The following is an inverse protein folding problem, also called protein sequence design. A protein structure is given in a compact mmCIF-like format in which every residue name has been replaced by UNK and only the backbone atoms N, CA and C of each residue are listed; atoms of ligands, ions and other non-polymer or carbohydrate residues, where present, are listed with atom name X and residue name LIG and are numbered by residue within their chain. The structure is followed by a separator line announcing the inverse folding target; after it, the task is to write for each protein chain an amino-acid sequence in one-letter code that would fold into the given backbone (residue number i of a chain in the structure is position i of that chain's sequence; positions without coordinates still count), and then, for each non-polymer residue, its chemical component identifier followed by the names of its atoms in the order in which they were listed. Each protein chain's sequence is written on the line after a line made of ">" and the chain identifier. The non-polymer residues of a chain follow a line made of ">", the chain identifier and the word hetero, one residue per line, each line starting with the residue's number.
data_IF_458127303927
#
_entry.id   IF_458127303927
#
_cell.length_a   1.000
_cell.length_b   1.000
_cell.length_c   1.000
_cell.angle_alpha   90.00
_cell.angle_beta   90.00
_cell.angle_gamma   90.00
#
_symmetry.space_group_name_H-M   'P 1'
#
loop_
_entity.id
_entity.type
_entity.pdbx_description
1 polymer ?
#
# COMPACT_ATOMS: atom_id res chain seq x y z
N UNK A 1 -31.97 -12.78 4.44
CA UNK A 1 -32.48 -11.85 5.74
C UNK A 1 -31.54 -10.63 5.41
N UNK A 2 -32.10 -9.70 4.33
CA UNK A 2 -31.14 -8.47 4.15
C UNK A 2 -31.35 -7.10 5.31
N UNK A 3 -30.18 -7.00 5.31
CA UNK A 3 -30.43 -5.40 7.16
C UNK A 3 -30.41 -4.55 6.16
N UNK A 4 -30.96 -3.59 6.17
CA UNK A 4 -30.51 -2.05 5.40
C UNK A 4 -30.25 -1.66 6.64
N UNK A 5 -29.26 -0.84 6.64
CA UNK A 5 -28.65 0.00 7.70
C UNK A 5 -28.75 1.65 6.75
N UNK A 6 -29.09 2.82 6.92
CA UNK A 6 -29.00 3.85 6.70
C UNK A 6 -28.40 4.92 8.10
N UNK A 7 -27.69 5.43 7.88
CA UNK A 7 -27.27 6.11 9.10
C UNK A 7 -26.74 7.38 8.83
N UNK A 8 -27.43 8.77 8.88
CA UNK A 8 -26.82 10.39 8.76
C UNK A 8 -26.05 10.44 9.98
N UNK A 9 -25.01 11.30 9.08
CA UNK A 9 -24.25 11.74 10.17
C UNK A 9 -24.33 13.56 10.51
N UNK A 10 -24.13 13.88 11.55
CA UNK A 10 -24.24 15.43 11.92
C UNK A 10 -22.91 15.76 12.91
N UNK A 11 -22.04 16.94 12.44
CA UNK A 11 -21.12 17.17 12.64
C UNK A 11 -20.82 18.45 13.89
N UNK A 12 -19.89 18.12 14.39
CA UNK A 12 -20.08 19.11 16.00
C UNK A 12 -18.84 19.98 15.53
N UNK A 13 -18.51 20.92 16.01
CA UNK A 13 -17.54 22.69 15.62
C UNK A 13 -16.75 22.67 16.88
N UNK A 14 -15.55 22.56 16.71
CA UNK A 14 -14.43 23.43 17.73
C UNK A 14 -13.53 23.94 16.94
N UNK A 15 -13.51 25.42 18.10
CA UNK A 15 -12.78 26.45 18.18
C UNK A 15 -11.35 26.81 17.87
N UNK A 16 -11.09 27.66 17.02
CA UNK A 16 -9.48 28.34 16.79
C UNK A 16 -8.66 28.93 17.90
N UNK A 17 -7.69 28.58 18.24
CA UNK A 17 -6.54 29.83 18.66
C UNK A 17 -5.03 29.43 17.90
N UNK A 18 -4.42 30.75 18.01
CA UNK A 18 -3.90 31.39 17.12
C UNK A 18 -2.08 31.18 17.52
N UNK A 19 -1.06 31.15 16.37
CA UNK A 19 0.09 31.04 16.78
C UNK A 19 1.19 32.07 16.61
N UNK A 20 2.27 32.25 17.44
CA UNK A 20 3.33 33.35 16.88
C UNK A 20 4.59 33.01 16.33
N UNK A 21 5.19 33.76 15.70
CA UNK A 21 6.36 33.69 14.70
C UNK A 21 7.92 33.21 15.80
N UNK A 22 8.61 33.13 15.01
CA UNK A 22 10.30 32.86 15.18
C UNK A 22 11.22 33.00 14.29
N UNK A 23 12.14 34.40 13.92
CA UNK A 23 13.55 33.78 14.23
C UNK A 23 13.81 33.54 12.88
N UNK A 24 14.44 34.18 11.86
CA UNK A 24 15.23 33.59 10.63
C UNK A 24 16.74 33.68 10.93
N UNK A 25 17.40 32.73 10.72
CA UNK A 25 18.24 32.96 10.76
C UNK A 25 19.55 32.66 9.62
N UNK A 26 19.92 33.46 8.82
CA UNK A 26 21.03 33.60 7.65
C UNK A 26 22.45 32.92 7.68
N UNK A 27 22.76 32.04 6.74
CA UNK A 27 24.19 31.76 6.46
C UNK A 27 24.95 31.42 5.06
N UNK A 28 25.57 32.35 5.09
CA UNK A 28 26.28 32.41 3.55
C UNK A 28 27.76 31.29 3.36
N UNK A 29 27.42 31.13 1.99
CA UNK A 29 28.35 30.00 1.87
C UNK A 29 30.18 30.59 1.80
N UNK A 30 31.41 29.88 1.69
CA UNK A 30 32.11 30.34 1.53
C UNK A 30 32.98 29.10 0.81
N UNK A 31 33.28 29.57 -0.89
CA UNK A 31 33.50 28.57 -1.50
C UNK A 31 35.57 28.59 -1.68
N UNK A 32 35.69 27.68 -1.71
CA UNK A 32 37.63 27.81 -1.70
C UNK A 32 37.90 27.78 -3.38
N UNK A 33 39.04 28.88 -2.98
CA UNK A 33 39.74 29.08 -4.41
C UNK A 33 40.75 28.23 -5.13
N UNK A 34 40.69 27.86 -6.58
CA UNK A 34 41.49 27.11 -6.98
C UNK A 34 42.84 28.05 -7.28
N UNK A 35 44.00 27.80 -7.12
CA UNK A 35 45.38 27.58 -7.58
C UNK A 35 45.47 27.44 -8.91
N UNK A 36 46.05 28.53 -9.63
CA UNK A 36 46.56 28.61 -10.87
C UNK A 36 47.94 28.15 -11.20
N UNK A 37 48.20 27.35 -12.44
CA UNK A 37 49.19 26.48 -12.71
C UNK A 37 50.00 27.08 -14.01
N UNK A 38 51.02 27.83 -13.83
CA UNK A 38 52.13 28.31 -14.58
C UNK A 38 52.80 27.24 -15.26
N UNK A 39 52.78 27.03 -16.64
CA UNK A 39 54.05 26.39 -17.46
C UNK A 39 55.04 27.07 -18.20
N UNK A 40 55.61 26.81 -17.62
CA UNK A 40 57.55 26.87 -18.36
C UNK A 40 58.66 26.55 -17.36
N UNK A 41 59.14 25.93 -17.40
CA UNK A 41 60.93 25.59 -16.47
C UNK A 41 61.46 24.56 -17.28
N UNK A 42 62.44 24.68 -18.17
CA UNK A 42 63.12 23.99 -18.51
C UNK A 42 64.25 22.35 -18.07
N UNK A 43 64.53 21.73 -19.15
CA UNK A 43 64.56 20.49 -18.36
C UNK A 43 66.32 20.48 -18.22
N UNK A 44 66.71 20.22 -16.69
CA UNK A 44 67.89 20.65 -16.14
C UNK A 44 67.83 18.95 -15.25
N UNK A 45 68.73 18.42 -15.84
CA UNK A 45 69.68 17.13 -15.48
C UNK A 45 69.89 16.92 -14.31
N UNK A 46 68.80 15.82 -13.59
CA UNK A 46 69.02 15.38 -11.83
C UNK A 46 69.29 13.80 -12.29
N UNK A 47 70.27 13.93 -11.77
CA UNK A 47 71.16 12.17 -11.85
C UNK A 47 70.93 11.18 -10.61
N UNK A 48 70.92 10.35 -10.73
CA UNK A 48 70.19 8.82 -10.49
C UNK A 48 71.09 9.00 -8.71
N UNK A 49 69.74 9.19 -7.91
CA UNK A 49 69.73 8.29 -6.51
C UNK A 49 68.52 8.93 -6.18
N UNK A 50 67.48 7.11 -6.22
CA UNK A 50 66.43 7.61 -5.51
C UNK A 50 66.89 6.74 -3.42
N UNK A 51 66.48 8.50 -3.13
CA UNK A 51 66.81 8.56 -1.70
C UNK A 51 66.39 6.52 -1.07
N UNK A 52 66.81 6.36 -0.25
CA UNK A 52 66.79 5.19 0.02
C UNK A 52 65.51 4.78 1.16
N UNK A 53 65.38 6.19 1.63
CA UNK A 53 64.02 6.68 2.30
C UNK A 53 62.74 6.30 1.56
N UNK A 54 62.63 6.45 0.23
CA UNK A 54 60.99 5.56 -0.38
C UNK A 54 61.28 4.44 -0.25
N UNK A 55 61.86 3.73 -0.52
CA UNK A 55 62.52 2.28 -0.68
C UNK A 55 61.74 1.64 0.64
N UNK A 56 62.15 2.41 1.65
CA UNK A 56 61.78 1.50 3.07
C UNK A 56 60.19 1.92 3.71
N UNK A 57 60.07 3.29 3.12
CA UNK A 57 58.61 3.28 3.64
C UNK A 57 57.48 2.54 2.29
N UNK A 58 58.03 2.14 1.37
CA UNK A 58 57.22 1.30 0.59
C UNK A 58 56.88 0.27 0.97
N UNK A 59 58.49 -0.44 1.56
CA UNK A 59 58.24 -1.47 2.01
C UNK A 59 57.55 -1.94 4.19
N UNK A 60 57.77 -0.88 4.55
CA UNK A 60 56.47 -0.20 5.51
C UNK A 60 54.97 -0.58 4.78
N UNK A 61 54.52 -0.03 4.23
CA UNK A 61 53.74 0.20 3.32
C UNK A 61 52.68 -0.94 3.07
N UNK A 62 53.74 -2.06 2.03
CA UNK A 62 53.43 -3.16 1.69
C UNK A 62 53.25 -4.38 3.08
N UNK A 63 54.15 -4.14 4.38
CA UNK A 63 53.98 -5.03 5.05
C UNK A 63 52.62 -5.16 6.23
N UNK A 64 52.12 -3.51 6.32
CA UNK A 64 51.06 -3.18 6.72
C UNK A 64 50.09 -3.66 6.00
N UNK A 65 49.76 -3.39 4.56
CA UNK A 65 49.00 -3.74 3.68
C UNK A 65 48.73 -5.62 3.91
N UNK A 66 49.83 -5.96 4.02
CA UNK A 66 50.33 -7.94 4.64
C UNK A 66 48.59 -8.09 5.94
N UNK A 67 49.72 -7.31 6.63
CA UNK A 67 49.20 -7.79 8.32
C UNK A 67 47.85 -7.25 8.22
N UNK A 68 46.92 -6.30 7.60
CA UNK A 68 45.78 -5.92 6.99
C UNK A 68 45.16 -7.14 6.49
N UNK A 69 45.60 -7.62 5.23
CA UNK A 69 44.77 -8.82 4.61
C UNK A 69 45.11 -9.73 5.64
N UNK A 70 45.66 -10.55 6.51
CA UNK A 70 45.74 -11.43 7.25
C UNK A 70 45.12 -11.26 8.80
N UNK A 71 44.43 -10.12 8.78
CA UNK A 71 43.89 -9.67 9.97
C UNK A 71 41.97 -9.82 9.53
N UNK A 72 42.25 -9.56 8.42
CA UNK A 72 40.51 -9.54 8.09
C UNK A 72 40.41 -11.04 7.53
N UNK A 73 41.50 -11.90 6.93
CA UNK A 73 40.79 -13.13 6.65
C UNK A 73 40.91 -14.16 7.92
N UNK A 74 41.59 -13.52 9.18
CA UNK A 74 41.08 -14.18 9.91
C UNK A 74 40.12 -14.10 10.95
N UNK A 75 39.76 -12.60 10.99
CA UNK A 75 38.35 -12.78 11.53
C UNK A 75 37.28 -12.80 10.38
N UNK A 76 37.46 -13.06 8.98
CA UNK A 76 36.52 -14.18 8.55
C UNK A 76 36.24 -15.59 8.33
N UNK A 77 37.46 -15.97 9.20
CA UNK A 77 37.23 -17.60 9.84
C UNK A 77 36.72 -17.95 11.08
N UNK A 78 37.03 -17.09 11.84
CA UNK A 78 36.36 -16.77 12.94
C UNK A 78 34.99 -16.53 13.37
N UNK A 79 34.30 -15.67 12.00
CA UNK A 79 32.79 -15.57 11.64
C UNK A 79 32.62 -16.51 11.48
N UNK A 80 32.88 -17.35 10.50
CA UNK A 80 32.42 -18.22 9.73
C UNK A 80 32.50 -19.67 10.83
N UNK A 81 32.87 -19.66 11.70
CA UNK A 81 33.16 -20.91 12.91
C UNK A 81 32.10 -20.35 13.92
N UNK A 82 32.24 -19.20 14.32
CA UNK A 82 30.82 -18.73 15.13
C UNK A 82 29.38 -19.36 14.69
N UNK A 83 29.29 -18.68 13.25
CA UNK A 83 28.17 -18.91 12.33
C UNK A 83 27.37 -20.48 12.34
N UNK A 84 29.12 -21.48 12.15
CA UNK A 84 28.46 -22.82 12.13
C UNK A 84 28.24 -23.66 13.47
N UNK A 85 28.94 -23.12 15.09
CA UNK A 85 28.40 -23.25 16.12
C UNK A 85 27.04 -22.72 16.13
N UNK A 86 27.03 -21.83 16.21
CA UNK A 86 25.15 -20.96 16.29
C UNK A 86 24.32 -21.95 15.42
N UNK A 87 24.48 -22.24 14.43
CA UNK A 87 23.62 -22.55 13.56
C UNK A 87 23.41 -24.56 13.96
N UNK A 88 24.30 -25.20 14.77
CA UNK A 88 24.35 -26.73 15.58
C UNK A 88 23.81 -25.87 16.73
N UNK A 89 24.14 -25.67 17.67
CA UNK A 89 23.09 -25.25 18.72
C UNK A 89 21.72 -24.79 18.29
N UNK A 90 21.28 -23.89 17.56
CA UNK A 90 20.01 -23.51 16.97
C UNK A 90 18.98 -25.00 16.55
N UNK A 91 19.87 -25.98 15.91
CA UNK A 91 19.44 -27.31 15.68
C UNK A 91 18.88 -28.13 16.51
N UNK A 92 20.15 -27.79 17.63
CA UNK A 92 19.53 -29.08 19.09
C UNK A 92 18.62 -28.34 19.95
N UNK A 93 18.14 -27.40 20.03
CA UNK A 93 17.28 -26.26 20.29
C UNK A 93 15.86 -27.04 20.30
N UNK A 94 15.27 -26.66 21.25
CA UNK A 94 13.37 -27.15 21.11
C UNK A 94 12.87 -26.54 19.83
N UNK A 95 13.22 -25.32 19.23
CA UNK A 95 12.68 -24.72 18.65
C UNK A 95 13.36 -25.14 17.37
N UNK A 96 14.50 -25.38 16.80
CA UNK A 96 14.94 -26.24 15.96
C UNK A 96 14.52 -27.69 15.63
N UNK A 97 13.83 -28.52 16.48
CA UNK A 97 12.95 -29.49 16.46
C UNK A 97 11.43 -29.39 16.17
N UNK A 98 10.98 -28.10 15.61
CA UNK A 98 9.61 -28.18 15.14
C UNK A 98 9.93 -28.62 13.80
N UNK A 99 8.49 -29.60 13.06
CA UNK A 99 8.47 -29.68 11.87
C UNK A 99 8.42 -28.97 11.15
N UNK A 100 8.31 -28.54 9.60
CA UNK A 100 8.49 -27.87 8.70
C UNK A 100 7.21 -27.19 8.52
N UNK A 101 6.30 -28.02 8.86
CA UNK A 101 4.74 -27.92 8.36
C UNK A 101 4.13 -27.23 9.69
N UNK A 102 4.50 -27.98 11.02
CA UNK A 102 3.82 -26.40 12.02
C UNK A 102 4.67 -24.91 12.29
N UNK A 103 5.55 -25.71 12.09
CA UNK A 103 6.58 -24.21 12.07
C UNK A 103 5.72 -22.67 10.51
N UNK A 104 5.78 -23.49 9.73
CA UNK A 104 4.75 -22.83 8.29
C UNK A 104 3.54 -22.42 8.85
N UNK A 105 2.86 -23.16 9.32
CA UNK A 105 1.28 -22.47 10.41
C UNK A 105 1.64 -21.99 11.59
N UNK A 106 2.75 -21.50 12.22
CA UNK A 106 2.90 -20.96 13.36
C UNK A 106 3.33 -19.50 12.57
N UNK A 107 3.93 -19.26 11.67
CA UNK A 107 4.46 -18.07 10.81
C UNK A 107 3.44 -17.96 10.20
N UNK A 108 2.38 -18.20 9.43
CA UNK A 108 0.60 -17.87 9.27
C UNK A 108 0.34 -17.22 9.77
N UNK A 109 0.04 -18.06 11.14
CA UNK A 109 -0.77 -17.33 12.56
C UNK A 109 -0.17 -16.66 13.09
N UNK A 110 0.88 -16.29 13.06
CA UNK A 110 1.97 -15.22 13.81
C UNK A 110 1.45 -14.13 13.09
N UNK A 111 1.29 -13.94 11.51
CA UNK A 111 0.79 -13.21 10.80
C UNK A 111 -0.17 -12.46 9.99
N UNK A 112 -1.13 -13.62 10.89
CA UNK A 112 -2.41 -13.05 10.61
C UNK A 112 -2.64 -12.04 11.47
N UNK A 113 -3.25 -10.85 11.08
CA UNK A 113 -3.61 -9.36 11.91
C UNK A 113 -5.32 -10.19 12.15
N UNK A 114 -5.52 -10.02 13.86
CA UNK A 114 -6.54 -10.06 14.41
C UNK A 114 -7.61 -9.27 13.27
N UNK A 115 -8.34 -9.38 12.88
CA UNK A 115 -10.02 -8.80 12.31
C UNK A 115 -10.14 -7.27 12.60
N UNK A 116 -9.05 -6.50 13.19
CA UNK A 116 -9.40 -4.88 13.57
C UNK A 116 -9.37 -4.42 12.51
N UNK A 117 -10.88 -3.56 11.76
CA UNK A 117 -11.54 -3.18 10.70
C UNK A 117 -10.25 -1.79 10.02
N UNK A 118 -9.26 -1.39 11.15
CA UNK A 118 -8.43 -0.27 9.83
C UNK A 118 -6.87 -0.38 10.64
N UNK A 119 -6.80 -1.73 11.16
CA UNK A 119 -5.30 -1.44 10.66
C UNK A 119 -4.62 -2.38 9.73
N UNK A 120 -4.11 -1.45 8.52
CA UNK A 120 -2.78 -2.03 8.21
C UNK A 120 -1.66 -2.09 8.62
N UNK A 121 -1.61 -3.33 9.26
CA UNK A 121 -0.29 -3.58 9.85
C UNK A 121 0.58 -4.60 8.95
N UNK A 122 1.49 -3.59 8.42
CA UNK A 122 2.71 -4.30 7.33
C UNK A 122 3.09 -5.40 7.76
N UNK A 123 2.17 -6.80 7.24
CA UNK A 123 3.41 -7.72 7.46
C UNK A 123 4.31 -7.98 6.70
N UNK A 124 4.78 -8.25 5.39
CA UNK A 124 5.74 -7.84 4.84
C UNK A 124 6.94 -7.04 5.85
N UNK A 125 6.58 -6.13 5.91
CA UNK A 125 7.69 -4.76 6.57
C UNK A 125 8.14 -5.30 7.65
N UNK A 126 7.62 -5.46 8.95
CA UNK A 126 7.51 -5.89 10.63
C UNK A 126 8.02 -7.28 10.78
N UNK A 127 6.73 -8.24 10.58
CA UNK A 127 6.89 -9.54 10.48
C UNK A 127 7.84 -10.61 10.46
N UNK A 128 7.50 -10.71 9.15
CA UNK A 128 8.00 -11.59 8.31
C UNK A 128 9.69 -11.31 8.37
N UNK A 129 10.34 -10.49 7.82
CA UNK A 129 11.83 -10.18 8.36
C UNK A 129 12.35 -10.62 10.46
N UNK A 130 11.63 -10.03 10.87
CA UNK A 130 12.08 -10.52 12.39
C UNK A 130 11.54 -11.94 12.31
N UNK A 131 11.13 -12.19 12.05
CA UNK A 131 10.18 -13.95 12.41
C UNK A 131 11.81 -14.55 11.40
N UNK A 132 11.98 -13.95 10.13
CA UNK A 132 13.47 -14.83 9.94
C UNK A 132 14.98 -14.62 10.68
N UNK A 133 14.93 -13.70 11.61
CA UNK A 133 15.95 -13.20 12.13
C UNK A 133 16.24 -14.32 13.09
N UNK A 134 15.52 -14.94 13.66
CA UNK A 134 15.22 -15.95 15.10
C UNK A 134 16.38 -17.12 14.52
N UNK A 135 16.70 -18.11 13.58
CA UNK A 135 17.52 -18.71 13.14
C UNK A 135 17.29 -18.89 11.38
N UNK A 136 18.58 -19.37 10.79
CA UNK A 136 18.53 -19.97 9.75
C UNK A 136 17.59 -20.98 9.40
N UNK A 137 17.12 -21.88 10.08
CA UNK A 137 16.13 -22.99 10.16
C UNK A 137 14.86 -22.27 9.77
N UNK A 138 14.27 -21.06 10.44
CA UNK A 138 12.95 -20.25 10.67
C UNK A 138 13.08 -19.31 9.03
N UNK A 139 14.20 -18.89 8.70
CA UNK A 139 14.64 -18.00 7.72
C UNK A 139 14.00 -19.21 6.20
N UNK A 140 14.79 -20.15 6.25
CA UNK A 140 14.60 -21.20 5.48
C UNK A 140 13.10 -21.73 4.60
N UNK A 141 12.32 -21.74 6.01
CA UNK A 141 10.90 -22.37 5.82
C UNK A 141 9.91 -21.26 5.87
N UNK A 142 10.63 -19.77 5.83
CA UNK A 142 9.36 -18.77 5.71
C UNK A 142 9.75 -18.86 4.11
N UNK A 143 10.91 -19.18 3.88
CA UNK A 143 11.52 -18.56 2.26
C UNK A 143 10.60 -19.76 1.39
N UNK A 144 10.56 -20.89 2.11
CA UNK A 144 10.41 -22.21 1.11
C UNK A 144 8.62 -22.12 1.19
N UNK A 145 7.82 -21.08 2.16
CA UNK A 145 6.47 -21.13 2.24
C UNK A 145 5.47 -20.18 1.29
N UNK A 146 4.87 -20.49 0.23
CA UNK A 146 4.67 -19.15 -0.73
C UNK A 146 3.28 -18.50 -0.07
N UNK A 147 3.07 -18.95 0.41
CA UNK A 147 1.34 -18.85 1.61
C UNK A 147 1.63 -17.51 2.38
N UNK A 148 2.71 -17.57 2.71
CA UNK A 148 3.23 -16.18 3.54
C UNK A 148 3.61 -14.98 2.89
N UNK A 149 3.32 -15.20 1.73
CA UNK A 149 4.00 -14.32 0.58
C UNK A 149 2.96 -13.61 -0.17
N UNK A 150 1.74 -14.33 -0.29
CA UNK A 150 0.34 -14.17 -0.93
C UNK A 150 0.10 -12.93 -0.30
N UNK A 151 -0.16 -12.37 0.85
CA UNK A 151 -0.47 -11.07 1.20
C UNK A 151 0.68 -9.93 1.05
N UNK A 152 0.41 -9.04 0.09
CA UNK A 152 1.46 -8.05 -0.06
C UNK A 152 0.72 -6.43 0.46
N UNK A 153 1.63 -6.30 1.75
CA UNK A 153 1.48 -4.93 1.80
C UNK A 153 2.58 -3.93 1.81
N UNK A 154 1.71 -2.68 0.81
CA UNK A 154 2.49 -1.69 0.53
C UNK A 154 2.01 -0.51 0.71
N UNK A 155 2.66 0.52 1.39
CA UNK A 155 2.63 1.49 2.05
C UNK A 155 3.59 2.83 1.18
N UNK A 156 3.44 4.47 1.33
CA UNK A 156 4.48 5.31 0.46
C UNK A 156 6.07 5.32 0.52
N UNK A 157 6.17 4.27 1.58
CA UNK A 157 7.52 4.29 1.51
C UNK A 157 8.57 2.65 0.88
N UNK A 158 7.56 1.48 0.89
CA UNK A 158 7.63 0.51 -0.05
C UNK A 158 8.49 0.42 -0.56
N UNK A 159 9.92 -0.30 -1.07
CA UNK A 159 10.48 -0.36 -1.89
C UNK A 159 10.37 -1.22 -2.50
N UNK A 160 10.32 -1.13 -4.45
CA UNK A 160 10.10 -1.65 -5.53
C UNK A 160 10.89 -3.09 -5.20
N UNK A 161 12.28 -3.51 -4.99
CA UNK A 161 12.46 -4.45 -4.59
C UNK A 161 11.74 -5.73 -3.83
N UNK A 162 11.69 -5.18 -2.63
CA UNK A 162 10.78 -5.90 -1.30
C UNK A 162 9.12 -6.19 -2.27
N UNK A 163 8.68 -6.02 -3.01
CA UNK A 163 7.48 -5.89 -3.65
C UNK A 163 7.92 -7.16 -5.07
N UNK A 164 9.01 -6.74 -5.80
CA UNK A 164 9.17 -7.59 -6.80
C UNK A 164 9.42 -9.23 -5.74
N UNK A 165 11.01 -9.36 -4.78
CA UNK A 165 10.90 -10.66 -4.09
C UNK A 165 9.23 -11.17 -3.57
N UNK A 166 8.45 -10.20 -2.87
CA UNK A 166 7.28 -10.68 -2.39
C UNK A 166 6.33 -11.39 -3.34
N UNK A 167 6.24 -11.10 -4.80
CA UNK A 167 5.25 -11.63 -5.75
C UNK A 167 6.24 -13.05 -6.52
N UNK A 168 7.90 -12.70 -6.50
CA UNK A 168 8.22 -14.12 -6.99
C UNK A 168 8.03 -15.08 -6.23
N UNK A 169 7.95 -15.14 -4.46
CA UNK A 169 7.84 -16.29 -3.52
C UNK A 169 6.25 -16.26 -3.19
N UNK A 170 5.29 -15.29 -4.02
CA UNK A 170 4.29 -16.46 -4.13
C UNK A 170 3.67 -17.42 -4.72
N UNK A 171 4.31 -17.45 -5.88
CA UNK A 171 4.27 -18.17 -7.03
C UNK A 171 4.09 -19.55 -6.66
N UNK A 172 2.99 -20.22 -7.85
CA UNK A 172 2.05 -19.82 -8.42
C UNK A 172 0.78 -19.36 -7.82
N UNK A 173 1.18 -18.86 -6.57
CA UNK A 173 -0.50 -18.63 -6.00
C UNK A 173 -1.15 -17.17 -5.94
N UNK A 174 -2.38 -16.88 -6.15
CA UNK A 174 -2.66 -15.61 -6.54
C UNK A 174 -2.47 -14.71 -5.75
N UNK A 175 -2.37 -13.50 -5.57
CA UNK A 175 -1.66 -12.26 -4.34
C UNK A 175 -3.12 -11.47 -4.16
N UNK A 176 -2.86 -11.57 -2.76
CA UNK A 176 -3.95 -10.19 -2.70
C UNK A 176 -3.13 -8.61 -2.13
N UNK A 177 -3.23 -8.05 -2.61
CA UNK A 177 -2.52 -6.81 -2.35
C UNK A 177 -3.37 -5.71 -1.14
N UNK A 178 -2.76 -5.24 -0.42
CA UNK A 178 -3.32 -4.45 0.87
C UNK A 178 -2.37 -2.83 -0.13
N UNK A 179 -2.66 -2.32 -0.05
CA UNK A 179 -2.08 -0.59 -0.53
C UNK A 179 -2.65 0.56 0.81
N UNK A 180 -1.96 1.11 1.49
CA UNK A 180 -2.33 2.07 2.65
C UNK A 180 -1.18 3.63 2.20
N UNK A 181 -1.63 4.21 1.87
CA UNK A 181 -0.85 5.58 1.64
C UNK A 181 -1.04 6.71 2.49
N UNK A 182 -2.13 6.58 3.17
CA UNK A 182 -2.65 7.51 4.55
C UNK A 182 -1.90 7.15 5.28
N UNK A 183 -1.72 5.68 5.74
CA UNK A 183 -1.16 5.09 7.41
C UNK A 183 0.04 5.61 7.96
N UNK A 184 1.56 6.72 6.82
CA UNK A 184 2.53 6.68 7.47
C UNK A 184 2.57 7.83 8.65
N UNK A 185 1.69 7.24 9.78
CA UNK A 185 1.91 7.77 11.28
C UNK A 185 2.92 8.31 11.72
N UNK A 186 3.99 8.36 10.86
CA UNK A 186 5.68 9.03 11.62
C UNK A 186 5.85 10.37 11.41
N UNK A 187 4.92 11.11 12.97
CA UNK A 187 4.90 12.35 12.97
C UNK A 187 4.68 13.22 11.99
N UNK A 188 3.51 13.86 12.66
CA UNK A 188 2.87 15.08 11.75
C UNK A 188 3.96 16.32 11.41
N UNK A 189 5.48 16.15 12.08
CA UNK A 189 6.44 17.30 12.09
C UNK A 189 7.05 17.20 10.91
N UNK A 190 7.31 16.39 9.56
CA UNK A 190 8.32 16.81 8.40
C UNK A 190 7.05 17.16 7.46
N UNK A 191 7.26 18.58 7.34
CA UNK A 191 6.81 19.62 6.24
C UNK A 191 6.99 18.87 4.36
N UNK A 192 6.56 18.15 4.05
CA UNK A 192 6.57 18.29 2.33
C UNK A 192 8.02 16.99 1.98
N UNK A 193 7.47 16.31 1.79
CA UNK A 193 8.45 15.34 0.97
C UNK A 193 6.94 14.87 -0.54
N UNK A 194 6.60 16.18 -0.85
CA UNK A 194 5.97 16.12 -1.91
C UNK A 194 6.62 15.88 -3.41
N UNK A 195 6.52 14.35 -3.46
CA UNK A 195 6.97 13.75 -4.50
C UNK A 195 7.95 12.22 -3.62
N UNK A 196 7.82 12.05 -2.97
CA UNK A 196 8.49 10.43 -2.49
C UNK A 196 7.37 9.05 -3.80
N UNK A 197 8.60 9.36 -4.43
CA UNK A 197 8.25 7.99 -5.59
C UNK A 197 7.61 6.86 -4.87
N UNK A 198 6.68 6.26 -5.44
CA UNK A 198 5.32 5.21 -5.00
C UNK A 198 6.38 4.33 -5.96
N UNK A 199 7.76 3.82 -5.92
CA UNK A 199 8.23 3.09 -6.92
C UNK A 199 7.91 1.35 -6.51
N UNK A 200 7.22 1.28 -5.10
CA UNK A 200 6.55 -0.09 -4.98
C UNK A 200 5.24 -0.35 -5.19
N UNK A 201 4.54 0.85 -5.70
CA UNK A 201 3.01 0.68 -6.17
C UNK A 201 3.12 0.61 -7.51
N UNK A 202 4.54 1.41 -8.24
CA UNK A 202 4.63 1.35 -9.65
C UNK A 202 5.07 -0.19 -10.19
N UNK A 203 6.33 -0.78 -9.38
CA UNK A 203 6.38 -2.20 -9.37
C UNK A 203 4.99 -3.02 -9.32
N UNK A 204 4.60 -2.85 -8.42
CA UNK A 204 3.01 -4.03 -8.22
C UNK A 204 2.58 -3.60 -9.47
N UNK A 205 1.89 -2.16 -9.65
CA UNK A 205 1.09 -2.34 -10.38
C UNK A 205 1.61 -3.52 -12.16
N UNK A 206 2.86 -2.90 -12.70
CA UNK A 206 3.66 -3.59 -13.32
C UNK A 206 3.26 -5.49 -13.30
N UNK A 207 3.44 -5.75 -11.54
CA UNK A 207 3.59 -7.04 -11.68
C UNK A 207 2.49 -7.61 -11.63
N UNK A 208 1.03 -7.23 -10.96
CA UNK A 208 0.09 -7.19 -11.25
C UNK A 208 -0.59 -8.04 -12.73
N UNK A 209 -0.27 -7.36 -13.56
CA UNK A 209 -0.25 -7.99 -15.29
C UNK A 209 0.33 -9.18 -14.98
N UNK A 210 1.43 -9.52 -14.94
CA UNK A 210 2.48 -11.05 -14.70
C UNK A 210 1.57 -11.82 -13.55
N UNK A 211 1.07 -11.69 -12.79
CA UNK A 211 0.39 -12.35 -11.77
C UNK A 211 -1.26 -12.34 -11.27
N UNK A 212 -1.78 -13.66 -10.73
CA UNK A 212 -3.07 -13.64 -10.55
C UNK A 212 -3.65 -13.08 -9.45
N UNK A 213 -4.56 -11.69 -9.09
CA UNK A 213 -4.91 -11.16 -8.41
C UNK A 213 -6.00 -11.53 -8.10
N UNK A 214 -5.74 -11.33 -6.96
CA UNK A 214 -7.12 -12.60 -5.93
C UNK A 214 -8.13 -10.91 -5.06
N UNK A 215 -7.07 -10.60 -4.10
CA UNK A 215 -8.32 -9.44 -3.93
C UNK A 215 -7.35 -8.25 -4.01
N UNK A 216 -8.21 -6.38 -3.72
CA UNK A 216 -7.59 -5.92 -3.62
C UNK A 216 -7.88 -5.18 -2.28
N UNK A 217 -7.00 -4.53 -1.82
CA UNK A 217 -7.65 -3.47 -0.21
C UNK A 217 -6.81 -2.23 -0.68
N UNK A 218 -7.27 -1.04 -1.33
CA UNK A 218 -6.54 0.01 -1.53
C UNK A 218 -7.70 0.91 -0.60
N UNK A 219 -6.08 2.20 0.31
CA UNK A 219 -6.39 3.40 1.06
C UNK A 219 -5.66 4.25 0.57
N UNK A 220 -6.05 5.50 -0.06
CA UNK A 220 -4.94 6.63 -0.47
C UNK A 220 -5.99 7.11 -1.41
N UNK A 221 -5.23 8.11 -2.29
CA UNK A 221 -5.85 9.17 -2.97
C UNK A 221 -6.09 8.71 -4.42
N UNK A 222 -6.87 9.34 -5.30
CA UNK A 222 -7.91 9.10 -6.71
C UNK A 222 -6.34 8.89 -7.81
N UNK A 223 -5.19 10.16 -7.71
CA UNK A 223 -4.32 9.73 -8.32
C UNK A 223 -3.76 8.56 -7.98
N UNK A 224 -3.29 8.15 -6.90
CA UNK A 224 -2.33 6.76 -6.82
C UNK A 224 -3.33 5.42 -7.11
N UNK A 225 -4.67 6.07 -6.66
CA UNK A 225 -5.62 4.80 -7.16
C UNK A 225 -5.40 4.39 -8.63
N UNK A 226 -5.26 6.01 -9.58
CA UNK A 226 -5.55 5.78 -11.16
C UNK A 226 -4.03 4.58 -11.56
N UNK A 227 -3.34 5.28 -10.82
CA UNK A 227 -1.85 4.47 -11.78
C UNK A 227 -2.13 3.29 -11.31
N UNK A 228 -2.73 2.89 -10.17
CA UNK A 228 -2.87 1.23 -9.68
C UNK A 228 -3.96 0.62 -10.83
N UNK A 229 -5.30 1.21 -10.73
CA UNK A 229 -6.48 1.04 -11.67
C UNK A 229 -6.07 0.54 -13.04
N UNK A 230 -5.31 1.33 -14.02
CA UNK A 230 -4.42 1.27 -15.30
C UNK A 230 -4.28 0.18 -15.42
N UNK A 231 -3.59 -0.41 -14.50
CA UNK A 231 -2.51 -1.46 -15.26
C UNK A 231 -3.29 -3.07 -14.12
N UNK A 232 -4.62 -2.94 -13.94
CA UNK A 232 -5.01 -4.18 -13.19
C UNK A 232 -5.74 -5.05 -14.15
N UNK A 233 -5.17 -6.39 -14.31
CA UNK A 233 -6.05 -7.14 -15.29
C UNK A 233 -7.26 -7.18 -15.72
N UNK A 234 -7.75 -7.61 -16.26
CA UNK A 234 -9.47 -8.17 -16.36
C UNK A 234 -9.27 -9.50 -15.94
N UNK A 235 -8.82 -9.42 -14.60
CA UNK A 235 -8.86 -10.63 -13.73
C UNK A 235 -9.94 -11.62 -13.81
N UNK A 236 -10.06 -12.92 -14.21
CA UNK A 236 -10.96 -13.35 -13.61
C UNK A 236 -11.06 -14.13 -12.13
N UNK A 237 -9.52 -14.04 -11.55
CA UNK A 237 -9.88 -14.42 -10.16
C UNK A 237 -9.78 -13.67 -8.91
N UNK A 238 -10.39 -12.19 -9.60
CA UNK A 238 -10.43 -11.27 -8.58
C UNK A 238 -11.47 -11.59 -8.07
N UNK A 239 -11.42 -12.06 -6.32
CA UNK A 239 -12.64 -12.27 -5.21
C UNK A 239 -12.96 -10.61 -5.15
N UNK A 240 -12.49 -9.95 -4.56
CA UNK A 240 -12.60 -9.15 -3.38
C UNK A 240 -11.94 -7.61 -4.09
N UNK A 241 -12.69 -6.52 -3.16
CA UNK A 241 -12.32 -5.14 -3.90
C UNK A 241 -13.02 -4.42 -2.92
N UNK A 242 -11.81 -3.92 -2.11
CA UNK A 242 -12.11 -2.49 -1.18
C UNK A 242 -11.28 -1.33 -1.67
N UNK A 243 -11.94 -0.41 -2.05
CA UNK A 243 -11.74 1.09 -2.18
C UNK A 243 -11.91 2.10 -0.94
N UNK A 244 -10.92 2.93 -0.46
CA UNK A 244 -11.50 3.70 0.47
C UNK A 244 -10.48 4.96 0.37
N UNK A 245 -10.94 6.22 -0.52
CA UNK A 245 -10.58 7.16 -0.91
C UNK A 245 -9.74 8.10 -0.16
N UNK A 246 -8.65 8.75 -0.30
CA UNK A 246 -8.04 10.02 0.59
C UNK A 246 -9.01 10.91 0.44
N UNK A 247 -9.19 12.10 1.41
CA UNK A 247 -9.79 13.36 1.12
C UNK A 247 -10.58 13.56 2.50
N UNK A 248 -10.52 14.99 2.51
CA UNK A 248 -11.19 15.77 3.89
C UNK A 248 -12.30 15.16 2.83
N UNK A 249 -13.37 14.84 3.50
CA UNK A 249 -15.14 14.99 3.67
C UNK A 249 -14.93 16.78 3.45
N UNK A 250 -14.85 17.38 1.90
CA UNK A 250 -15.25 18.76 2.09
C UNK A 250 -16.19 18.81 2.75
N UNK A 251 -16.61 20.38 3.57
CA UNK A 251 -17.43 20.64 4.76
C UNK A 251 -18.69 20.91 4.18
N UNK A 252 -18.89 20.71 2.38
CA UNK A 252 -19.96 20.18 2.18
C UNK A 252 -20.31 18.69 2.25
N UNK A 253 -21.16 18.79 2.71
CA UNK A 253 -22.28 17.39 2.68
C UNK A 253 -22.82 16.79 1.40
N UNK A 254 -22.40 17.52 0.30
CA UNK A 254 -22.85 17.79 -1.15
C UNK A 254 -21.42 17.01 -1.75
N UNK A 255 -20.64 16.26 -1.07
CA UNK A 255 -19.41 15.61 -2.04
C UNK A 255 -19.57 14.14 -2.22
N UNK A 256 -19.67 13.92 -3.53
CA UNK A 256 -20.41 13.08 -4.03
C UNK A 256 -18.68 11.64 -4.24
N UNK A 257 -17.67 12.34 -3.83
CA UNK A 257 -16.93 11.57 -4.35
C UNK A 257 -16.47 11.23 -5.60
N UNK A 258 -15.23 11.00 -5.90
CA UNK A 258 -15.04 10.60 -7.31
C UNK A 258 -15.95 9.58 -7.54
N UNK A 259 -16.14 9.70 -9.38
CA UNK A 259 -17.21 8.08 -9.62
C UNK A 259 -16.48 7.50 -10.39
N UNK A 260 -16.05 5.82 -9.53
CA UNK A 260 -15.19 5.08 -10.22
C UNK A 260 -15.91 3.85 -11.60
N UNK A 261 -17.30 4.68 -12.24
CA UNK A 261 -17.54 3.91 -13.34
C UNK A 261 -16.84 4.30 -14.31
N UNK A 262 -16.17 5.49 -14.51
CA UNK A 262 -15.61 5.46 -15.65
C UNK A 262 -14.43 5.18 -15.92
N UNK A 263 -13.72 4.88 -14.89
CA UNK A 263 -12.31 4.68 -14.98
C UNK A 263 -12.60 2.56 -15.33
N UNK A 264 -11.78 2.75 -16.60
CA UNK A 264 -11.91 1.69 -17.48
C UNK A 264 -12.04 0.15 -16.87
N UNK A 265 -10.95 0.04 -15.50
CA UNK A 265 -10.59 -1.29 -15.14
C UNK A 265 -11.91 -1.85 -14.35
N UNK A 266 -12.67 -1.49 -13.98
CA UNK A 266 -13.77 -1.95 -13.49
C UNK A 266 -15.31 -2.03 -14.75
N UNK A 267 -14.71 -2.25 -16.04
CA UNK A 267 -15.42 -1.95 -16.89
C UNK A 267 -15.21 -3.96 -17.34
N UNK A 268 -13.93 -4.47 -16.96
CA UNK A 268 -13.74 -5.75 -17.17
C UNK A 268 -14.92 -6.94 -16.62
N UNK A 269 -15.15 -8.03 -17.10
CA UNK A 269 -15.64 -9.16 -16.71
C UNK A 269 -14.72 -9.60 -15.23
N UNK A 270 -15.57 -9.58 -14.00
CA UNK A 270 -14.89 -10.07 -12.35
C UNK A 270 -16.10 -11.21 -12.19
N UNK A 271 -16.11 -12.06 -12.98
CA UNK A 271 -17.63 -12.75 -12.25
C UNK A 271 -17.11 -13.73 -10.96
N UNK A 272 -16.18 -14.04 -10.75
CA UNK A 272 -15.69 -14.33 -9.35
C UNK A 272 -16.12 -13.36 -8.13
N UNK A 273 -16.15 -11.97 -8.69
CA UNK A 273 -15.99 -11.21 -7.87
C UNK A 273 -17.18 -11.68 -6.37
N UNK A 274 -16.48 -11.24 -5.08
CA UNK A 274 -17.57 -11.77 -3.87
C UNK A 274 -17.82 -10.74 -2.92
N UNK A 275 -16.90 -9.85 -3.02
CA UNK A 275 -17.08 -8.65 -1.67
C UNK A 275 -16.77 -7.37 -2.89
N UNK A 276 -17.53 -6.31 -2.29
CA UNK A 276 -16.90 -5.03 -3.13
C UNK A 276 -17.55 -4.15 -1.97
N UNK A 277 -16.49 -3.55 -1.74
CA UNK A 277 -16.49 -2.52 -0.74
C UNK A 277 -16.16 -0.93 -1.26
N UNK A 278 -16.86 0.09 -1.26
CA UNK A 278 -16.46 1.56 -1.61
C UNK A 278 -16.76 2.57 -0.70
N UNK A 279 -15.46 2.97 0.03
CA UNK A 279 -15.41 4.13 0.68
C UNK A 279 -15.04 5.21 0.32
N UNK A 280 -15.80 6.61 0.34
CA UNK A 280 -15.77 7.79 0.11
C UNK A 280 -15.52 8.01 -1.92
N UNK A 281 -16.15 7.14 -2.53
CA UNK A 281 -15.99 7.01 -4.17
C UNK A 281 -17.44 6.33 -4.26
N UNK A 282 -18.42 7.21 -5.24
CA UNK A 282 -19.37 6.35 -6.04
C UNK A 282 -18.86 5.50 -6.71
N UNK A 283 -20.13 4.88 -7.31
CA UNK A 283 -20.20 3.93 -8.53
C UNK A 283 -21.64 3.51 -9.16
N UNK A 284 -21.89 3.61 -10.13
CA UNK A 284 -22.95 3.67 -10.51
C UNK A 284 -23.78 2.59 -10.43
N UNK A 285 -25.08 2.01 -10.55
CA UNK A 285 -25.85 1.29 -10.10
C UNK A 285 -25.41 -0.22 -11.72
N UNK A 286 -25.30 0.66 -12.99
CA UNK A 286 -24.78 0.05 -14.23
C UNK A 286 -23.72 -0.14 -14.53
N UNK A 287 -22.92 -0.02 -13.70
CA UNK A 287 -21.51 -0.47 -13.79
C UNK A 287 -21.00 -1.69 -14.35
N UNK A 288 -20.66 -2.37 -15.18
CA UNK A 288 -20.20 -3.62 -15.43
C UNK A 288 -19.54 -4.50 -14.27
N UNK A 289 -18.94 -3.39 -13.59
CA UNK A 289 -18.38 -4.28 -12.00
C UNK A 289 -19.65 -4.92 -11.48
N UNK A 290 -20.95 -4.30 -11.62
CA UNK A 290 -22.29 -4.86 -10.44
C UNK A 290 -23.02 -5.79 -11.50
N UNK A 291 -23.07 -5.78 -12.65
CA UNK A 291 -23.30 -6.24 -13.59
C UNK A 291 -22.59 -8.06 -13.98
N UNK A 292 -21.44 -7.84 -13.99
CA UNK A 292 -20.52 -9.12 -14.41
C UNK A 292 -20.24 -9.56 -13.00
N UNK A 293 -20.80 -9.28 -12.04
CA UNK A 293 -20.33 -9.88 -10.40
C UNK A 293 -21.56 -10.99 -10.24
N UNK A 294 -21.74 -11.99 -11.03
CA UNK A 294 -22.82 -12.98 -10.33
C UNK A 294 -22.47 -13.47 -9.13
N UNK A 295 -21.28 -13.63 -8.82
CA UNK A 295 -20.87 -14.39 -7.50
C UNK A 295 -21.20 -13.17 -6.14
N UNK A 296 -21.60 -12.04 -6.35
CA UNK A 296 -21.24 -10.64 -5.07
C UNK A 296 -22.47 -11.71 -4.38
N UNK A 297 -21.59 -11.85 -2.85
CA UNK A 297 -22.17 -12.03 -1.59
C UNK A 297 -22.06 -10.78 -0.67
N UNK A 298 -21.03 -9.72 -0.87
CA UNK A 298 -21.10 -8.73 0.07
C UNK A 298 -20.94 -7.52 -0.83
N UNK A 299 -21.71 -6.85 -0.74
CA UNK A 299 -21.38 -5.14 -1.09
C UNK A 299 -21.36 -3.97 -0.15
N UNK A 300 -20.85 -2.78 0.03
CA UNK A 300 -20.97 -1.97 0.73
C UNK A 300 -20.59 -0.55 -0.70
N UNK A 301 -21.61 -0.07 -0.97
CA UNK A 301 -21.33 0.94 -1.77
C UNK A 301 -21.99 2.70 -1.71
N UNK A 302 -21.65 3.18 -2.57
CA UNK A 302 -21.91 4.76 -2.34
C UNK A 302 -22.33 4.83 -3.47
N UNK A 303 -23.78 5.66 -3.53
CA UNK A 303 -24.56 5.68 -5.09
C UNK A 303 -24.70 6.97 -5.20
N UNK A 304 -24.04 7.43 -6.45
CA UNK A 304 -24.40 9.02 -6.81
C UNK A 304 -25.63 9.56 -7.03
N UNK A 305 -25.86 10.51 -6.40
CA UNK A 305 -26.85 11.44 -6.35
C UNK A 305 -27.81 11.29 -8.03
N UNK A 306 -27.09 11.02 -9.37
CA UNK A 306 -27.53 10.98 -10.74
C UNK A 306 -28.46 9.96 -10.60
N UNK A 307 -28.29 8.63 -9.48
CA UNK A 307 -28.41 7.44 -9.80
C UNK A 307 -30.39 7.30 -9.49
N UNK A 308 -30.96 7.09 -10.26
CA UNK A 308 -32.44 6.34 -10.17
C UNK A 308 -32.96 5.04 -9.49
N UNK A 309 -33.99 4.94 -8.71
CA UNK A 309 -34.33 3.43 -8.00
C UNK A 309 -34.69 2.79 -9.26
N UNK A 310 -34.65 3.32 -10.24
CA UNK A 310 -34.78 2.08 -11.36
C UNK A 310 -33.74 1.25 -11.89
N UNK A 311 -32.87 1.70 -12.06
CA UNK A 311 -31.16 1.43 -12.11
C UNK A 311 -30.65 0.75 -11.57
N UNK A 312 -31.08 0.94 -10.08
CA UNK A 312 -30.17 1.05 -8.41
C UNK A 312 -31.23 -0.74 -8.32
N UNK A 313 -32.80 -0.88 -8.88
CA UNK A 313 -33.45 -2.30 -8.90
C UNK A 313 -32.84 -2.97 -9.78
N UNK A 314 -32.70 -2.54 -10.78
CA UNK A 314 -32.06 -3.38 -12.31
C UNK A 314 -30.86 -4.05 -11.85
N UNK A 315 -29.96 -2.94 -11.40
CA UNK A 315 -29.03 -3.67 -11.05
C UNK A 315 -28.84 -5.03 -9.87
N UNK A 316 -29.68 -4.84 -8.61
CA UNK A 316 -29.91 -5.84 -7.60
C UNK A 316 -30.69 -7.06 -8.08
N UNK A 317 -31.34 -6.84 -9.11
CA UNK A 317 -31.89 -8.03 -9.89
C UNK A 317 -30.20 -8.70 -10.51
N UNK A 318 -29.28 -8.15 -10.96
CA UNK A 318 -28.62 -8.76 -11.65
C UNK A 318 -27.42 -9.70 -10.21
N UNK A 319 -27.58 -9.28 -9.08
CA UNK A 319 -26.94 -9.61 -7.62
C UNK A 319 -27.28 -10.68 -7.28
N UNK A 320 -27.97 -11.97 -7.44
CA UNK A 320 -29.26 -12.56 -6.52
C UNK A 320 -28.37 -13.58 -5.75
N UNK A 321 -27.02 -13.35 -5.24
CA UNK A 321 -26.43 -14.12 -4.24
C UNK A 321 -26.04 -13.18 -3.07
N UNK A 322 -26.83 -11.74 -3.14
CA UNK A 322 -25.89 -10.89 -2.31
C UNK A 322 -26.79 -11.41 -0.50
N UNK A 323 -25.79 -11.78 0.31
CA UNK A 323 -26.28 -11.79 1.79
C UNK A 323 -25.76 -10.56 2.46
N UNK A 324 -25.28 -9.74 2.48
CA UNK A 324 -24.85 -8.40 2.92
C UNK A 324 -24.58 -7.33 2.11
N UNK A 325 -25.64 -6.74 2.00
CA UNK A 325 -25.81 -5.35 1.04
C UNK A 325 -25.89 -3.34 2.14
N UNK A 326 -25.00 -3.23 1.68
CA UNK A 326 -24.90 -1.82 2.19
C UNK A 326 -25.19 -0.66 1.39
N UNK A 327 -26.20 0.01 1.53
CA UNK A 327 -26.09 1.34 0.44
C UNK A 327 -26.32 2.96 0.82
N UNK A 328 -24.89 3.22 0.44
CA UNK A 328 -25.14 4.48 1.02
C UNK A 328 -25.55 5.76 0.24
N UNK A 329 -26.64 6.91 0.42
CA UNK A 329 -26.61 7.28 -0.68
C UNK A 329 -25.65 8.68 0.16
N UNK A 330 -25.75 9.46 -1.20
CA UNK A 330 -25.34 11.10 -0.92
C UNK A 330 -26.67 12.26 0.04
N UNK A 331 -27.41 11.57 -1.33
CA UNK A 331 -28.96 12.49 -1.08
C UNK A 331 -29.73 11.37 -0.87
N UNK A 332 -31.18 11.71 -0.37
CA UNK A 332 -32.20 10.81 -0.56
C UNK A 332 -32.54 10.76 -1.48
N UNK A 333 -33.14 9.21 -2.21
CA UNK A 333 -33.41 9.15 -3.73
C UNK A 333 -34.56 10.14 -3.85
N UNK A 334 -34.23 10.45 -5.56
CA UNK A 334 -35.36 11.53 -6.30
C UNK A 334 -36.35 10.34 -6.64
N UNK A 335 -37.73 9.97 -6.11
CA UNK A 335 -38.85 9.61 -6.68
C UNK A 335 -38.62 9.96 -8.14
N UNK A 336 -38.46 9.19 -9.23
CA UNK A 336 -38.71 9.57 -11.02
C UNK A 336 -39.67 10.08 -10.65
N UNK A 337 -39.89 11.68 -11.19
CA UNK A 337 -41.27 11.73 -11.48
C UNK A 337 -41.81 11.22 -13.29
N UNK A 338 -42.53 10.77 -13.41
CA UNK A 338 -42.94 10.39 -14.54
C UNK A 338 -43.53 11.91 -15.05
N UNK A 339 -43.21 12.78 -15.98
CA UNK A 339 -42.96 13.26 -17.09
C UNK A 339 -44.52 14.29 -17.18
N UNK A 340 -43.88 15.28 -15.93
CA UNK A 340 -44.55 16.86 -16.39
C UNK A 340 -43.46 17.54 -16.86
N UNK A 341 -43.80 18.07 -17.63
CA UNK A 341 -43.45 19.54 -18.93
C UNK A 341 -44.52 20.10 -17.30
N UNK A 342 -44.23 21.28 -16.66
CA UNK A 342 -44.81 21.60 -15.31
C UNK A 342 -44.20 23.02 -15.11
N UNK A 343 -44.15 24.34 -16.05
CA UNK A 343 -43.63 25.78 -16.03
C UNK A 343 -43.54 26.13 -14.70
N UNK A 344 -42.65 26.86 -13.72
CA UNK A 344 -42.56 28.12 -13.01
C UNK A 344 -42.58 27.61 -11.27
N UNK A 345 -41.10 28.08 -11.04
CA UNK A 345 -40.78 29.29 -10.00
C UNK A 345 -41.86 29.36 -8.50
N UNK A 346 -40.69 29.47 -7.63
CA UNK A 346 -40.73 30.44 -6.34
C UNK A 346 -41.07 29.63 -5.01
N UNK A 347 -40.55 30.12 -4.55
CA UNK A 347 -40.05 30.20 -2.87
C UNK A 347 -39.98 28.88 -1.89
N UNK A 348 -38.84 28.59 -1.17
CA UNK A 348 -38.56 27.80 -0.03
C UNK A 348 -39.54 27.51 0.80
N UNK A 349 -39.71 26.21 1.15
CA UNK A 349 -40.59 26.43 2.64
C UNK A 349 -40.15 25.05 2.95
N UNK A 350 -39.38 24.95 4.52
CA UNK A 350 -39.11 23.53 5.06
C UNK A 350 -40.52 22.91 5.57
N UNK A 351 -40.98 22.22 5.00
CA UNK A 351 -41.78 20.82 6.10
C UNK A 351 -41.34 19.91 6.55
N UNK A 352 -41.30 19.67 7.96
CA UNK A 352 -40.68 18.69 8.39
C UNK A 352 -41.65 17.39 8.07
N UNK A 353 -41.46 16.71 7.54
CA UNK A 353 -42.33 14.94 7.10
C UNK A 353 -42.01 13.55 8.01
N UNK A 354 -42.87 13.62 8.89
CA UNK A 354 -42.88 12.61 9.76
C UNK A 354 -42.75 11.04 8.87
N UNK A 355 -41.46 10.36 8.91
CA UNK A 355 -42.08 8.78 8.19
C UNK A 355 -42.58 7.87 9.27
N UNK A 356 -43.87 7.43 9.24
CA UNK A 356 -44.23 5.83 9.49
C UNK A 356 -43.90 4.94 8.42
N UNK A 357 -43.40 4.08 9.43
CA UNK A 357 -42.69 3.25 8.56
C UNK A 357 -43.95 2.41 7.73
N UNK A 358 -43.23 1.73 6.32
CA UNK A 358 -43.98 1.12 5.86
C UNK A 358 -42.82 -0.09 6.40
N UNK A 359 -43.33 -1.35 6.80
CA UNK A 359 -43.02 -2.62 6.68
C UNK A 359 -43.18 -3.22 5.32
N UNK A 360 -42.87 -4.02 4.18
CA UNK A 360 -43.10 -4.70 2.99
C UNK A 360 -42.50 -6.29 3.59
N UNK A 361 -43.95 -6.94 3.08
CA UNK A 361 -43.92 -8.13 3.42
C UNK A 361 -43.65 -9.12 1.86
#
# INVERSE_FOLDING_TARGET
>A
MVTVHATAWAPTCSLLMPSVPMGSCRTDPHSPRKPHFDPFTSPHEISHSAPANVAATLLQFLTVKRTIMESEASQQDIDARITLLQRRRNALSPAGRVPVEVLSEILLLSTRTPDVPNQFKQRTENYIPTLCHVSHFWRSVALGCPRLWVEVDLNATTEARRVEFAFEQAQPMPVSLHVDLEGSGGSPSSHSTRGQSITGLDTAARLIWETKLSSLNFRGSMESLQGLILVLPNGPSLRAVRIILSGEPDRDWRWEGPNLSRHIVLQGNVPQLRSLVLTRCTISPMSPLIHSASSLTDADLMIPQSSNITELTDALRKIPRIEALTLRFVHPLQRGSPNEYGVREGHGSFSRARATGLMLG
#
